data_IF_726766089344
#
_entry.id   IF_726766089344
#
_cell.length_a   1.000
_cell.length_b   1.000
_cell.length_c   1.000
_cell.angle_alpha   90.00
_cell.angle_beta   90.00
_cell.angle_gamma   90.00
#
_symmetry.space_group_name_H-M   'P 1'
#
loop_
_entity.id
_entity.type
_entity.pdbx_description
1 polymer ?
#
# COMPACT_ATOMS: atom_id res chain seq x y z
N UNK A 1 -8.39 -17.34 11.30
CA UNK A 1 -9.09 -16.69 10.20
C UNK A 1 -8.15 -15.83 9.48
N UNK A 2 -8.34 -16.41 7.95
CA UNK A 2 -7.18 -15.82 7.35
C UNK A 2 -8.28 -15.09 6.00
N UNK A 3 -9.21 -14.56 6.12
CA UNK A 3 -10.20 -13.97 4.55
C UNK A 3 -9.63 -12.48 4.58
N UNK A 4 -9.15 -11.39 5.41
CA UNK A 4 -9.07 -10.30 4.45
C UNK A 4 -7.63 -9.33 4.00
N UNK A 5 -6.90 -10.32 4.34
CA UNK A 5 -5.68 -9.85 3.78
C UNK A 5 -5.55 -10.46 1.88
N UNK A 6 -6.66 -11.14 1.77
CA UNK A 6 -6.93 -11.91 0.27
C UNK A 6 -7.80 -10.76 -0.98
N UNK A 7 -8.08 -9.76 -0.26
CA UNK A 7 -9.33 -8.80 -1.28
C UNK A 7 -8.98 -7.23 -0.62
N UNK A 8 -7.67 -6.98 -0.64
CA UNK A 8 -7.14 -5.65 -0.73
C UNK A 8 -6.79 -4.92 -2.08
N UNK A 9 -7.44 -3.63 -2.22
CA UNK A 9 -7.18 -3.10 -3.21
C UNK A 9 -6.38 -2.30 -3.59
N UNK A 10 -5.61 -1.64 -4.36
CA UNK A 10 -4.77 -0.55 -4.49
C UNK A 10 -5.34 0.82 -3.52
N UNK A 11 -6.83 1.11 -3.70
CA UNK A 11 -6.86 2.55 -3.32
C UNK A 11 -7.55 2.39 -1.60
N UNK A 12 -7.40 0.79 -1.12
CA UNK A 12 -7.60 0.65 0.17
C UNK A 12 -6.05 0.88 1.13
N UNK A 13 -5.16 0.34 0.21
CA UNK A 13 -3.97 0.55 0.96
C UNK A 13 -3.29 1.76 0.63
N UNK A 14 -3.41 2.86 -0.47
CA UNK A 14 -3.21 4.10 -0.25
C UNK A 14 -3.90 4.90 0.86
N UNK A 15 -5.16 4.19 1.00
CA UNK A 15 -5.88 5.11 2.22
C UNK A 15 -5.08 4.94 3.44
N UNK A 16 -4.53 3.40 3.43
CA UNK A 16 -3.86 3.16 4.93
C UNK A 16 -2.32 4.08 5.06
N UNK A 17 -1.62 4.26 3.66
CA UNK A 17 -0.46 4.76 3.65
C UNK A 17 -0.92 6.41 3.86
N UNK A 18 -1.91 7.24 3.53
CA UNK A 18 -2.16 8.41 3.12
C UNK A 18 -2.19 8.73 5.35
N UNK A 19 -2.92 7.70 5.68
CA UNK A 19 -3.33 7.72 7.31
C UNK A 19 -2.18 7.45 8.52
N UNK A 20 -1.28 6.92 7.89
CA UNK A 20 0.70 7.07 8.20
C UNK A 20 1.39 8.24 7.47
N UNK A 21 0.23 9.18 7.23
CA UNK A 21 1.76 10.30 7.08
C UNK A 21 2.49 9.83 5.64
N UNK A 22 2.13 9.23 5.25
CA UNK A 22 2.75 9.17 3.66
C UNK A 22 2.30 10.11 2.69
N UNK A 23 2.50 10.39 1.91
CA UNK A 23 2.30 11.35 0.91
C UNK A 23 2.43 10.95 -0.33
N UNK A 24 2.06 11.15 -1.86
CA UNK A 24 2.68 10.74 -3.94
C UNK A 24 3.65 11.82 -3.81
N UNK A 25 4.59 11.02 -3.63
CA UNK A 25 5.96 11.80 -4.63
C UNK A 25 6.22 11.60 -5.53
N UNK A 26 5.51 10.62 -5.90
CA UNK A 26 6.00 10.37 -7.91
C UNK A 26 4.83 9.69 -8.25
N UNK A 27 4.30 9.88 -9.43
CA UNK A 27 3.79 8.74 -10.59
C UNK A 27 4.27 8.85 -11.70
N UNK A 28 5.17 7.18 -12.33
CA UNK A 28 5.25 6.54 -13.52
C UNK A 28 4.38 5.93 -13.88
N UNK A 29 3.76 6.14 -15.05
CA UNK A 29 2.60 5.12 -15.61
C UNK A 29 1.31 4.71 -14.58
N UNK A 30 1.31 3.45 -14.58
CA UNK A 30 0.12 2.70 -13.03
C UNK A 30 0.53 3.04 -12.05
N UNK A 31 2.53 3.21 -11.87
CA UNK A 31 3.21 2.68 -10.48
C UNK A 31 2.82 4.45 -9.54
N UNK A 32 2.58 4.22 -8.63
CA UNK A 32 2.83 5.67 -7.38
C UNK A 32 3.39 5.23 -6.28
N UNK A 33 4.67 6.67 -5.99
CA UNK A 33 5.22 6.28 -5.20
C UNK A 33 5.27 7.14 -3.90
N UNK A 34 4.81 6.35 -2.81
CA UNK A 34 4.75 6.72 -1.49
C UNK A 34 6.16 7.36 -0.79
N UNK A 35 6.19 8.22 0.25
CA UNK A 35 6.87 8.72 0.74
C UNK A 35 6.10 8.99 2.20
N UNK A 36 7.32 9.03 3.78
CA UNK A 36 6.21 9.74 4.71
C UNK A 36 7.96 10.91 4.96
N UNK A 37 8.01 11.59 5.92
CA UNK A 37 8.75 12.35 6.80
C UNK A 37 9.52 11.56 7.63
N UNK A 38 9.66 10.70 7.70
CA UNK A 38 10.91 9.06 8.37
C UNK A 38 11.79 8.92 7.37
N UNK A 39 11.14 8.80 6.30
CA UNK A 39 11.97 8.47 5.23
C UNK A 39 11.60 7.37 4.68
N UNK A 40 10.84 6.69 4.36
CA UNK A 40 10.16 5.25 3.91
C UNK A 40 9.81 5.44 2.84
N UNK A 41 9.33 4.77 2.24
CA UNK A 41 9.15 4.45 0.57
C UNK A 41 8.06 3.26 0.13
N UNK A 42 6.96 3.31 -0.43
CA UNK A 42 6.16 2.47 -0.75
C UNK A 42 5.94 2.61 -2.27
N UNK A 43 6.06 1.48 -3.19
CA UNK A 43 5.25 0.99 -4.57
C UNK A 43 4.17 0.75 -4.35
N UNK A 44 3.34 1.29 -5.16
CA UNK A 44 2.01 0.97 -5.32
C UNK A 44 1.73 0.76 -6.72
N UNK A 45 1.45 -0.48 -7.37
CA UNK A 45 1.02 -0.34 -8.47
C UNK A 45 -0.70 0.01 -8.33
N UNK A 46 -1.17 0.81 -9.22
CA UNK A 46 -2.59 1.50 -9.48
C UNK A 46 -3.07 1.00 -10.45
N UNK A 47 -4.39 0.17 -10.37
CA UNK A 47 -5.54 -0.55 -11.23
C UNK A 47 -6.11 -0.18 -10.87
N UNK A 48 -7.09 0.48 -10.95
CA UNK A 48 -8.47 0.78 -10.47
C UNK A 48 -9.89 -0.68 -10.08
N UNK A 49 -10.18 -0.41 -9.07
CA UNK A 49 -10.99 -1.55 -8.76
C UNK A 49 -10.02 -2.99 -8.82
N UNK A 50 -8.76 -3.12 -9.24
CA UNK A 50 -8.20 -4.38 -9.01
C UNK A 50 -7.22 -4.97 -7.50
N UNK A 51 -8.04 -5.89 -7.22
CA UNK A 51 -7.54 -6.90 -5.88
C UNK A 51 -5.74 -6.70 -6.29
N UNK A 52 -5.23 -6.31 -5.24
CA UNK A 52 -3.63 -6.30 -4.90
C UNK A 52 -3.38 -8.31 -4.81
N UNK A 53 -2.53 -8.58 -5.65
CA UNK A 53 -2.02 -9.76 -4.99
C UNK A 53 -1.52 -9.89 -4.08
N UNK A 54 -1.36 -10.95 -3.12
CA UNK A 54 -0.95 -11.45 -1.82
C UNK A 54 1.02 -10.78 -1.33
N UNK A 55 1.52 -10.75 -2.76
CA UNK A 55 2.94 -10.77 -2.62
C UNK A 55 3.06 -9.33 -2.79
N UNK A 56 2.14 -8.97 -3.75
CA UNK A 56 2.53 -7.18 -3.91
C UNK A 56 1.91 -6.53 -2.61
N UNK A 57 0.69 -6.62 -1.98
CA UNK A 57 0.37 -6.30 -0.76
C UNK A 57 1.29 -6.64 0.18
N UNK A 58 1.73 -7.17 0.84
CA UNK A 58 2.89 -8.00 1.81
C UNK A 58 4.13 -7.13 1.57
N UNK A 59 4.84 -6.82 -0.08
CA UNK A 59 5.72 -6.10 0.10
C UNK A 59 5.49 -4.70 -0.18
N UNK A 60 4.65 -4.00 -0.37
CA UNK A 60 4.33 -2.51 0.23
C UNK A 60 4.20 -2.40 1.58
N UNK A 61 3.69 -3.51 2.16
CA UNK A 61 3.43 -3.39 3.77
C UNK A 61 4.62 -3.42 4.36
N UNK A 62 5.64 -4.12 4.18
CA UNK A 62 7.14 -4.41 4.55
C UNK A 62 7.95 -3.12 4.09
N UNK A 63 7.79 -2.31 2.96
CA UNK A 63 8.23 -1.20 2.89
C UNK A 63 8.08 0.23 3.10
N UNK A 64 6.86 -0.12 4.19
CA UNK A 64 5.88 1.14 4.91
C UNK A 64 6.01 0.75 6.17
N UNK A 65 6.69 -0.66 6.51
CA UNK A 65 6.43 -1.13 8.05
C UNK A 65 5.17 -0.85 8.67
N UNK A 66 4.66 -1.33 8.14
CA UNK A 66 3.32 -1.14 8.39
C UNK A 66 2.69 -3.11 8.85
N UNK A 67 2.27 -3.16 10.02
CA UNK A 67 1.70 -5.09 10.46
C UNK A 67 0.50 -5.18 9.67
N UNK A 68 0.92 -6.66 9.35
CA UNK A 68 -0.98 -6.50 8.56
C UNK A 68 -2.11 -6.95 9.27
N UNK A 69 -1.72 -6.75 10.81
CA UNK A 69 -3.35 -6.56 11.91
C UNK A 69 -3.58 -5.26 11.68
N UNK A 70 -2.45 -4.14 11.20
CA UNK A 70 -3.17 -2.85 10.96
C UNK A 70 -4.32 -2.71 9.86
N UNK A 71 -4.68 -3.94 8.69
CA UNK A 71 -5.47 -3.86 7.63
C UNK A 71 -6.68 -4.77 7.86
N UNK A 72 -6.63 -5.36 9.29
CA UNK A 72 -7.37 -6.18 10.14
C UNK A 72 -8.60 -5.65 10.30
#
# INVERSE_FOLDING_TARGET
>A
MSGRLARVTADQIIKILEKKGFFLARQSGSHKIYKNQEGERATVPYHKGKILHLKVLKSILNDANIDEEEIG
#
